data_IF_462291899608
#
_entry.id   IF_462291899608
#
_cell.length_a   1.000
_cell.length_b   1.000
_cell.length_c   1.000
_cell.angle_alpha   90.00
_cell.angle_beta   90.00
_cell.angle_gamma   90.00
#
_symmetry.space_group_name_H-M   'P 1'
#
loop_
_entity.id
_entity.type
_entity.pdbx_description
1 polymer ?
#
# COMPACT_ATOMS: atom_id res chain seq x y z
N UNK A 1 -23.15 6.26 11.82
CA UNK A 1 -22.28 5.04 12.18
C UNK A 1 -20.98 4.56 11.23
N UNK A 2 -20.12 4.75 11.09
CA UNK A 2 -19.09 4.23 10.39
C UNK A 2 -19.52 2.94 9.51
N UNK A 3 -19.88 2.98 8.43
CA UNK A 3 -20.50 1.73 7.63
C UNK A 3 -19.10 0.66 7.47
N UNK A 4 -17.98 1.29 7.49
CA UNK A 4 -16.78 0.18 7.33
C UNK A 4 -15.61 0.94 7.56
N UNK A 5 -14.62 0.52 7.89
CA UNK A 5 -12.95 0.91 8.14
C UNK A 5 -12.70 1.35 6.30
N UNK A 6 -12.86 2.15 5.81
CA UNK A 6 -12.42 2.62 4.70
C UNK A 6 -10.86 2.14 3.98
N UNK A 7 -10.34 1.51 4.79
CA UNK A 7 -8.72 0.29 4.22
C UNK A 7 -9.57 -0.94 4.08
N UNK A 8 -10.61 -1.27 4.28
CA UNK A 8 -11.19 -2.91 4.05
C UNK A 8 -12.18 -2.18 2.42
N UNK A 9 -12.60 -1.10 2.60
CA UNK A 9 -13.48 -0.84 1.06
C UNK A 9 -12.21 -0.50 -0.33
N UNK A 10 -11.09 -0.12 -0.12
CA UNK A 10 -9.90 -0.04 -0.69
C UNK A 10 -9.60 -1.51 -0.91
N UNK A 11 -9.80 -2.39 -0.67
CA UNK A 11 -9.55 -3.98 -0.88
C UNK A 11 -10.84 -5.02 -1.80
N UNK A 12 -11.75 -4.34 -1.15
CA UNK A 12 -12.35 -4.53 -1.86
C UNK A 12 -13.16 -4.31 -3.30
N UNK A 13 -12.83 -3.03 -3.50
CA UNK A 13 -12.84 -2.06 -4.78
C UNK A 13 -12.17 -2.29 -5.54
N UNK A 14 -10.58 -2.70 -5.21
CA UNK A 14 -9.47 -3.61 -6.04
C UNK A 14 -9.81 -5.23 -6.52
N UNK A 15 -10.78 -6.02 -5.13
CA UNK A 15 -11.26 -7.35 -6.08
C UNK A 15 -12.43 -6.87 -6.86
N UNK A 16 -13.27 -6.03 -6.72
CA UNK A 16 -14.08 -5.86 -7.80
C UNK A 16 -13.75 -5.70 -9.01
N UNK A 17 -12.51 -4.68 -9.22
CA UNK A 17 -12.28 -4.43 -10.58
C UNK A 17 -11.27 -5.55 -11.14
N UNK A 18 -10.43 -5.89 -10.45
CA UNK A 18 -9.78 -7.38 -10.83
C UNK A 18 -10.96 -8.34 -11.32
N UNK A 19 -11.99 -8.67 -10.55
CA UNK A 19 -13.81 -9.40 -10.94
C UNK A 19 -14.24 -8.86 -11.85
N UNK A 20 -13.95 -7.41 -12.24
CA UNK A 20 -14.87 -6.87 -13.27
C UNK A 20 -13.41 -7.17 -15.02
N UNK A 21 -12.06 -7.88 -14.73
CA UNK A 21 -11.68 -8.30 -15.70
C UNK A 21 -10.63 -6.81 -16.11
N UNK A 22 -10.85 -5.86 -14.81
CA UNK A 22 -9.76 -4.99 -15.09
C UNK A 22 -8.37 -5.41 -15.06
N UNK A 23 -7.03 -5.05 -15.82
CA UNK A 23 -6.18 -5.73 -15.30
C UNK A 23 -4.93 -4.79 -15.56
N UNK A 24 -3.78 -4.35 -14.22
CA UNK A 24 -3.18 -3.16 -14.00
C UNK A 24 -1.78 -3.84 -13.31
N UNK A 25 -0.87 -3.55 -13.33
CA UNK A 25 0.76 -3.70 -13.14
C UNK A 25 0.86 -3.12 -12.45
N UNK A 26 0.38 -1.73 -11.68
CA UNK A 26 0.87 -1.05 -10.27
C UNK A 26 -0.64 -0.54 -9.74
N UNK A 27 -0.77 -0.03 -8.38
CA UNK A 27 -2.32 0.30 -7.54
C UNK A 27 -0.82 1.42 -7.26
N UNK A 28 -2.03 2.53 -7.48
CA UNK A 28 -1.20 4.24 -6.75
C UNK A 28 -1.55 4.60 -5.87
N UNK A 29 -1.58 4.91 -4.65
CA UNK A 29 -1.97 4.92 -3.47
C UNK A 29 -1.98 6.19 -2.80
N UNK A 30 -2.92 7.65 -2.03
CA UNK A 30 -2.60 8.14 -1.33
C UNK A 30 -1.99 7.71 0.06
N UNK A 31 -1.20 8.40 1.11
CA UNK A 31 -0.56 8.15 2.03
C UNK A 31 -1.31 7.81 2.94
N UNK A 32 -2.79 8.10 2.86
CA UNK A 32 -3.67 7.21 3.57
C UNK A 32 -4.38 5.86 3.76
N UNK A 33 -3.85 5.28 2.71
CA UNK A 33 -3.75 4.17 2.46
C UNK A 33 -2.45 3.06 1.99
N UNK A 34 -1.19 4.04 2.66
CA UNK A 34 0.17 3.51 2.69
C UNK A 34 0.07 2.80 4.06
N UNK A 35 -0.33 2.17 4.85
CA UNK A 35 0.26 1.26 5.78
C UNK A 35 0.74 -0.01 5.15
N UNK A 36 1.73 -0.61 6.06
CA UNK A 36 2.19 -1.94 5.69
C UNK A 36 1.51 -2.97 5.38
N UNK A 37 0.19 -3.25 6.24
CA UNK A 37 -0.71 -4.21 6.04
C UNK A 37 -1.41 -3.97 4.74
N UNK A 38 -1.82 -2.65 4.73
CA UNK A 38 -2.56 -3.06 3.03
C UNK A 38 -1.42 -3.35 1.94
N UNK A 39 -0.55 -2.95 1.68
CA UNK A 39 0.55 -3.25 0.88
C UNK A 39 0.90 -4.33 1.10
N UNK A 40 0.86 -4.90 1.40
CA UNK A 40 0.91 -6.69 2.21
C UNK A 40 -0.34 -7.29 1.31
N UNK A 41 -1.55 -6.87 1.20
CA UNK A 41 -2.79 -7.76 0.93
C UNK A 41 -2.85 -7.14 -0.29
N UNK A 42 -2.22 -6.04 -0.66
CA UNK A 42 -2.72 -5.88 -2.40
C UNK A 42 -1.21 -6.75 -3.21
N UNK A 43 0.09 -6.71 -2.60
CA UNK A 43 1.11 -7.69 -3.28
C UNK A 43 0.62 -8.87 -3.40
N UNK A 44 -0.59 -9.35 -2.26
CA UNK A 44 -0.59 -11.18 -2.88
C UNK A 44 -1.80 -11.74 -3.37
N UNK A 45 -2.30 -9.69 -4.07
CA UNK A 45 -3.35 -10.14 -5.28
C UNK A 45 -2.14 -9.89 -6.91
N UNK A 46 -0.86 -9.95 -6.45
CA UNK A 46 -0.05 -9.87 -8.10
C UNK A 46 -0.23 -8.36 -8.71
N UNK A 47 -0.53 -7.56 -7.44
CA UNK A 47 -0.37 -6.28 -7.85
C UNK A 47 1.08 -5.43 -6.86
N UNK A 48 1.50 -4.76 -8.05
CA UNK A 48 3.05 -3.88 -7.22
C UNK A 48 2.25 -2.58 -6.93
N UNK A 49 2.76 -2.47 -5.98
CA UNK A 49 2.25 -1.09 -4.79
C UNK A 49 2.81 0.05 -5.32
N UNK A 50 2.60 1.48 -5.73
CA UNK A 50 2.99 2.65 -5.65
C UNK A 50 2.58 3.61 -4.64
N UNK A 51 2.89 3.67 -3.58
CA UNK A 51 2.34 4.87 -2.53
C UNK A 51 3.19 5.97 -2.28
N UNK A 52 2.52 6.79 -1.71
CA UNK A 52 3.10 8.06 -0.83
C UNK A 52 2.91 7.64 0.24
N UNK A 53 4.48 7.60 1.44
CA UNK A 53 4.48 7.00 2.83
C UNK A 53 5.00 8.24 3.59
N UNK A 54 4.41 8.47 4.71
CA UNK A 54 4.55 9.19 5.71
C UNK A 54 5.87 8.90 6.20
N UNK A 55 6.72 10.69 6.38
CA UNK A 55 8.03 10.66 6.77
C UNK A 55 8.15 9.95 8.59
N UNK A 56 7.59 8.67 8.93
CA UNK A 56 8.06 8.45 10.28
C UNK A 56 9.19 7.53 10.47
N UNK A 57 10.04 7.95 11.69
CA UNK A 57 10.75 7.12 11.93
C UNK A 57 10.58 6.12 12.53
N UNK A 58 9.73 5.83 12.81
CA UNK A 58 9.13 4.40 13.53
C UNK A 58 8.88 3.32 12.43
N UNK A 59 8.34 3.84 10.97
CA UNK A 59 8.48 2.85 10.31
C UNK A 59 9.78 2.58 9.35
N UNK A 60 9.46 1.74 9.29
CA UNK A 60 11.06 0.83 8.26
C UNK A 60 10.74 0.36 7.30
N UNK A 61 11.41 0.40 5.85
CA UNK A 61 11.44 0.08 4.89
C UNK A 61 12.51 -1.00 4.62
N UNK A 62 12.76 -2.31 4.26
CA UNK A 62 13.98 -2.37 3.27
C UNK A 62 14.21 -2.02 1.93
N UNK A 63 15.49 -1.16 2.27
CA UNK A 63 16.00 -0.62 1.32
C UNK A 63 17.71 -1.16 1.21
N UNK A 64 17.67 -2.03 -0.32
CA UNK A 64 19.22 -2.46 -0.52
C UNK A 64 19.88 -3.44 0.84
N UNK A 65 18.90 -3.96 0.82
CA UNK A 65 18.61 -5.47 2.22
C UNK A 65 19.03 -4.70 3.40
N UNK A 66 18.92 -3.82 3.90
CA UNK A 66 18.96 -2.88 5.32
C UNK A 66 17.22 -2.62 5.28
N UNK A 67 17.42 -2.22 6.72
CA UNK A 67 16.10 -2.07 7.54
C UNK A 67 16.41 -0.26 7.97
N UNK A 68 15.72 0.44 6.71
CA UNK A 68 16.12 1.85 6.59
C UNK A 68 14.13 2.46 6.92
N UNK A 69 14.26 3.78 7.70
CA UNK A 69 12.83 4.11 7.62
C UNK A 69 13.47 5.63 6.30
N UNK A 70 12.56 5.98 6.05
CA UNK A 70 12.63 6.97 5.10
C UNK A 70 13.52 8.44 5.20
N UNK A 71 13.75 8.86 6.00
CA UNK A 71 15.00 9.56 6.51
C UNK A 71 16.19 9.04 6.31
N UNK A 72 16.16 8.23 6.57
CA UNK A 72 17.94 7.14 6.26
C UNK A 72 18.08 7.00 4.72
N UNK A 73 16.78 6.37 3.74
CA UNK A 73 16.56 6.60 2.43
C UNK A 73 17.00 7.50 1.73
N UNK A 74 16.36 8.33 2.03
CA UNK A 74 16.50 9.53 1.26
C UNK A 74 17.60 11.01 1.94
N UNK A 75 18.26 11.21 2.58
CA UNK A 75 19.70 11.14 3.32
C UNK A 75 20.44 10.82 2.49
#
# INVERSE_FOLDING_TARGET
MAQSKGTDVVIQLLDQALKAGLTAKYVMFDTWFSNPHQIVQISQRGLNVIAMVKKDSKITYEFEGKRMNVKQIFN
#
